data_IF_969737288510
#
_entry.id   IF_969737288510
#
_cell.length_a   1.000
_cell.length_b   1.000
_cell.length_c   1.000
_cell.angle_alpha   90.00
_cell.angle_beta   90.00
_cell.angle_gamma   90.00
#
_symmetry.space_group_name_H-M   'P 1'
#
loop_
_entity.id
_entity.type
_entity.pdbx_description
1 polymer ?
#
# COMPACT_ATOMS: atom_id res chain seq x y z
N UNK A 1 -5.45 20.77 -20.37
CA UNK A 1 -6.72 19.82 -20.57
C UNK A 1 -5.98 18.31 -19.76
N UNK A 2 -5.61 17.68 -18.32
CA UNK A 2 -4.51 16.84 -18.23
C UNK A 2 -5.54 16.09 -17.69
N UNK A 3 -5.98 14.85 -18.79
CA UNK A 3 -6.85 13.83 -18.35
C UNK A 3 -5.76 12.65 -17.61
N UNK A 4 -5.30 12.72 -16.51
CA UNK A 4 -4.83 11.63 -15.88
C UNK A 4 -5.02 10.04 -15.79
N UNK A 5 -4.51 9.28 -16.24
CA UNK A 5 -4.46 8.04 -16.39
C UNK A 5 -4.55 7.16 -15.42
N UNK A 6 -5.37 6.19 -15.06
CA UNK A 6 -5.88 5.57 -14.18
C UNK A 6 -4.34 5.31 -13.03
N UNK A 7 -3.36 4.59 -13.64
CA UNK A 7 -2.33 4.02 -12.89
C UNK A 7 -1.59 5.34 -12.17
N UNK A 8 -1.60 6.60 -12.70
CA UNK A 8 -0.61 7.84 -12.45
C UNK A 8 -1.38 8.46 -11.18
N UNK A 9 -3.17 8.28 -11.32
CA UNK A 9 -3.98 8.64 -9.91
C UNK A 9 -3.95 7.65 -9.03
N UNK A 10 -3.60 6.61 -9.10
CA UNK A 10 -3.59 6.01 -8.21
C UNK A 10 -2.29 5.76 -7.37
N UNK A 11 -0.51 6.21 -7.86
CA UNK A 11 0.07 6.23 -7.49
C UNK A 11 0.37 7.69 -6.70
N UNK A 12 -0.46 8.60 -7.25
CA UNK A 12 -0.42 9.93 -6.35
C UNK A 12 -1.25 9.64 -5.33
N UNK A 13 -1.89 8.95 -4.96
CA UNK A 13 -3.20 8.54 -3.93
C UNK A 13 -2.30 7.96 -3.01
N UNK A 14 -2.05 6.50 -3.35
CA UNK A 14 -1.11 5.81 -1.94
C UNK A 14 0.07 6.55 -1.87
N UNK A 15 0.91 6.97 -2.93
CA UNK A 15 1.85 7.88 -2.18
C UNK A 15 1.41 8.81 -1.37
N UNK A 16 0.20 9.69 -1.66
CA UNK A 16 -0.31 10.43 -0.21
C UNK A 16 -0.52 9.60 1.00
N UNK A 17 -1.11 8.47 0.72
CA UNK A 17 -1.43 8.15 1.75
C UNK A 17 -0.01 7.42 2.52
N UNK A 18 0.92 6.51 2.13
CA UNK A 18 2.15 6.26 2.47
C UNK A 18 2.83 7.74 3.24
N UNK A 19 2.69 8.64 2.77
CA UNK A 19 2.90 9.91 3.96
C UNK A 19 2.27 10.98 5.25
N UNK A 20 1.20 10.02 5.08
CA UNK A 20 0.49 10.22 6.43
C UNK A 20 0.75 8.74 7.03
N UNK A 21 1.24 7.55 7.10
CA UNK A 21 1.44 6.86 7.61
C UNK A 21 2.38 7.29 9.50
N UNK A 22 3.71 8.42 8.67
CA UNK A 22 4.13 8.71 10.01
C UNK A 22 3.55 9.98 10.60
N UNK A 23 2.21 9.98 10.22
CA UNK A 23 1.80 11.72 10.78
C UNK A 23 0.62 10.85 11.47
N UNK A 24 1.06 10.86 13.04
CA UNK A 24 -0.36 10.63 13.42
C UNK A 24 -1.21 11.85 14.00
N UNK A 25 -2.33 11.18 14.24
CA UNK A 25 -3.34 12.38 14.56
C UNK A 25 -3.10 13.12 16.05
N UNK A 26 -2.46 14.42 15.36
CA UNK A 26 -1.94 15.39 16.60
C UNK A 26 -3.48 15.75 17.26
N UNK A 27 -3.92 15.35 18.17
CA UNK A 27 -4.76 15.87 19.29
C UNK A 27 -6.22 16.45 18.51
N UNK A 28 -6.60 15.93 17.48
CA UNK A 28 -7.81 15.89 17.10
C UNK A 28 -9.07 15.44 17.83
N UNK A 29 -10.38 16.27 18.12
CA UNK A 29 -11.13 16.28 19.08
C UNK A 29 -11.79 14.83 18.86
N UNK A 30 -11.88 13.78 19.71
CA UNK A 30 -11.84 12.53 18.73
C UNK A 30 -13.57 12.02 19.43
N UNK A 31 -14.20 12.51 19.48
CA UNK A 31 -15.64 12.41 19.75
C UNK A 31 -16.89 12.71 18.78
N UNK A 32 -16.30 13.01 17.69
CA UNK A 32 -17.28 14.15 17.01
C UNK A 32 -17.30 13.66 15.47
N UNK A 33 -15.95 12.60 14.95
CA UNK A 33 -16.30 11.89 13.27
C UNK A 33 -17.41 10.50 13.54
N UNK A 34 -18.23 10.39 12.64
CA UNK A 34 -18.93 8.85 12.69
C UNK A 34 -18.09 8.22 11.61
N UNK A 35 -17.52 7.45 12.48
CA UNK A 35 -16.58 6.00 11.36
C UNK A 35 -15.45 6.09 12.26
N UNK A 36 -15.38 7.14 13.42
CA UNK A 36 -13.82 6.74 13.87
C UNK A 36 -13.25 6.38 15.05
N UNK A 37 -14.03 5.40 15.63
CA UNK A 37 -14.13 4.66 16.62
C UNK A 37 -12.86 3.85 17.01
N UNK A 38 -12.73 2.74 15.86
CA UNK A 38 -12.03 1.72 15.97
C UNK A 38 -10.67 3.04 15.86
N UNK A 39 -10.14 3.51 15.21
CA UNK A 39 -8.95 4.11 15.15
C UNK A 39 -8.12 5.17 16.38
N UNK A 40 -9.45 6.00 17.07
CA UNK A 40 -8.73 6.57 18.20
C UNK A 40 -8.66 5.60 19.21
N UNK A 41 -9.90 4.29 19.65
CA UNK A 41 -9.22 3.17 20.33
C UNK A 41 -8.20 2.49 19.96
N UNK A 42 -7.71 2.20 18.80
CA UNK A 42 -6.55 1.72 18.53
C UNK A 42 -5.05 2.58 19.18
N UNK A 43 -5.35 3.60 18.92
CA UNK A 43 -4.16 5.05 18.87
C UNK A 43 -4.17 5.03 20.47
N UNK A 44 -5.42 4.98 21.50
CA UNK A 44 -5.44 5.40 22.72
C UNK A 44 -4.70 4.29 23.50
N UNK A 45 -4.95 3.13 23.28
CA UNK A 45 -4.98 1.69 23.59
C UNK A 45 -3.11 1.67 23.70
N UNK A 46 -2.76 1.70 24.93
CA UNK A 46 -1.20 1.41 25.40
C UNK A 46 0.10 0.13 24.95
N UNK A 47 -1.63 -0.57 24.49
CA UNK A 47 -0.32 -1.65 24.22
C UNK A 47 0.30 -1.13 22.70
N UNK A 48 -0.56 -0.47 22.00
CA UNK A 48 0.26 0.03 20.95
C UNK A 48 1.46 0.63 20.94
N UNK A 49 1.59 1.55 22.03
CA UNK A 49 2.75 2.76 22.15
C UNK A 49 3.99 1.92 20.96
N UNK A 50 4.30 0.58 21.23
CA UNK A 50 5.29 0.62 20.53
C UNK A 50 5.19 0.22 18.91
N UNK A 51 3.95 0.01 18.61
CA UNK A 51 3.93 -0.08 17.12
C UNK A 51 3.63 1.40 16.47
N UNK A 52 3.18 2.33 17.35
CA UNK A 52 3.12 3.55 16.84
C UNK A 52 4.53 4.57 16.78
N UNK A 53 5.16 3.92 18.04
CA UNK A 53 6.35 4.76 17.57
C UNK A 53 7.62 4.02 16.44
N UNK A 54 7.21 2.80 16.35
CA UNK A 54 7.72 2.34 15.25
C UNK A 54 6.80 2.89 13.54
N UNK A 55 5.87 3.36 13.59
CA UNK A 55 5.56 3.84 12.78
C UNK A 55 5.81 5.33 12.35
N UNK A 56 5.77 6.20 13.54
CA UNK A 56 6.31 7.14 13.65
C UNK A 56 7.97 7.17 13.06
N UNK A 57 8.59 6.36 13.47
CA UNK A 57 10.33 6.61 13.12
C UNK A 57 9.97 5.86 11.38
N UNK A 58 9.51 5.80 10.91
CA UNK A 58 9.37 5.41 9.34
C UNK A 58 10.01 3.88 8.80
N UNK A 59 9.33 3.02 9.49
CA UNK A 59 9.55 1.45 9.09
C UNK A 59 9.85 1.35 7.91
N UNK A 60 9.08 2.05 7.06
CA UNK A 60 9.43 1.55 5.47
C UNK A 60 10.53 2.54 4.68
N UNK A 61 10.94 3.76 5.48
CA UNK A 61 12.46 4.08 4.79
C UNK A 61 13.59 2.91 5.40
N UNK A 62 13.24 2.61 6.28
CA UNK A 62 14.35 1.69 7.30
C UNK A 62 14.45 0.14 6.75
N UNK A 63 13.42 0.06 6.08
CA UNK A 63 12.73 -1.30 5.26
C UNK A 63 13.66 -1.23 4.08
N UNK A 64 13.64 0.29 3.37
CA UNK A 64 14.24 0.48 2.45
C UNK A 64 15.70 0.53 1.85
N UNK A 65 16.35 0.92 3.53
CA UNK A 65 17.36 0.47 4.09
C UNK A 65 18.31 -0.34 3.97
N UNK A 66 17.65 -1.06 4.64
CA UNK A 66 18.07 -2.70 4.42
C UNK A 66 18.50 -3.25 2.98
N UNK A 67 17.23 -3.42 2.38
CA UNK A 67 17.23 -4.05 0.80
C UNK A 67 18.25 -3.24 -0.03
N UNK A 68 18.61 -1.52 0.20
CA UNK A 68 19.58 -1.19 -0.90
C UNK A 68 20.84 -1.51 0.02
N UNK A 69 21.13 -1.82 1.40
CA UNK A 69 22.19 -2.47 1.56
C UNK A 69 22.81 -3.61 1.14
N UNK A 70 21.75 -4.34 1.51
CA UNK A 70 22.32 -6.09 0.69
C UNK A 70 22.25 -6.04 -0.53
N UNK A 71 21.09 -4.93 -1.59
CA UNK A 71 21.41 -4.98 -2.97
C UNK A 71 22.35 -4.25 -3.79
N UNK A 72 23.34 -3.49 -2.50
CA UNK A 72 24.31 -2.74 -3.18
C UNK A 72 25.45 -2.85 -3.50
N UNK A 73 25.59 -4.28 -4.12
CA UNK A 73 26.99 -5.11 -4.61
C UNK A 73 26.28 -6.22 -4.79
N UNK A 74 27.17 -7.37 -5.99
CA UNK A 74 27.07 -8.36 -5.68
C UNK A 74 27.25 -9.23 -5.09
N UNK A 75 28.42 -9.20 -4.22
CA UNK A 75 29.35 -9.82 -2.84
C UNK A 75 28.15 -9.45 -1.90
N UNK A 76 27.69 -8.68 -1.70
CA UNK A 76 26.71 -8.33 -0.91
C UNK A 76 24.86 -9.32 -0.86
N UNK A 77 24.66 -9.37 -2.20
CA UNK A 77 23.89 -10.33 -2.22
C UNK A 77 23.97 -11.81 -2.48
N UNK A 78 25.44 -12.29 -3.02
CA UNK A 78 25.53 -13.33 -2.80
C UNK A 78 25.87 -13.87 -1.38
N UNK A 79 26.33 -13.40 -0.53
CA UNK A 79 26.29 -13.52 0.73
C UNK A 79 25.31 -13.42 1.32
N UNK A 80 24.02 -12.85 1.25
CA UNK A 80 22.39 -12.91 1.24
C UNK A 80 21.95 -14.35 0.93
N UNK A 81 22.51 -14.56 -0.19
CA UNK A 81 22.10 -16.09 -0.35
C UNK A 81 22.57 -17.12 0.06
N UNK A 82 23.83 -16.79 0.55
CA UNK A 82 24.47 -17.87 1.32
C UNK A 82 24.04 -17.92 2.54
N UNK A 83 23.61 -17.25 3.48
CA UNK A 83 23.16 -16.79 5.00
C UNK A 83 21.47 -17.17 4.28
N UNK A 84 20.79 -17.21 3.28
CA UNK A 84 19.58 -18.11 3.75
C UNK A 84 19.58 -19.37 3.17
N UNK A 85 20.23 -20.08 2.73
CA UNK A 85 20.71 -21.01 2.15
C UNK A 85 21.50 -22.20 3.08
N UNK A 86 22.09 -21.15 4.08
CA UNK A 86 22.52 -22.05 5.71
C UNK A 86 21.64 -21.87 6.52
N UNK A 87 20.67 -21.12 6.38
CA UNK A 87 19.47 -20.92 7.30
C UNK A 87 18.55 -22.31 6.95
N UNK A 88 18.50 -22.46 5.43
CA UNK A 88 17.58 -23.91 5.00
C UNK A 88 18.16 -25.04 5.64
N UNK A 89 19.12 -25.26 5.26
CA UNK A 89 20.15 -26.57 6.07
C UNK A 89 19.57 -27.09 7.31
N UNK A 90 18.89 -25.97 8.33
CA UNK A 90 18.35 -26.84 9.94
C UNK A 90 16.97 -26.61 9.83
N UNK A 91 16.29 -26.02 8.65
CA UNK A 91 14.71 -26.34 8.35
C UNK A 91 14.05 -27.00 8.04
N UNK A 92 12.57 -27.20 8.22
CA UNK A 92 11.80 -28.37 7.63
C UNK A 92 11.91 -27.99 6.55
N UNK A 93 10.91 -28.62 5.26
CA UNK A 93 10.89 -28.11 3.84
C UNK A 93 9.68 -27.46 4.19
N UNK A 94 8.43 -27.21 4.78
CA UNK A 94 7.47 -26.34 4.68
C UNK A 94 7.98 -25.25 5.52
N UNK A 95 8.96 -24.76 5.85
CA UNK A 95 9.42 -23.59 6.62
C UNK A 95 10.23 -22.77 5.42
N UNK A 96 11.16 -23.35 4.53
CA UNK A 96 12.45 -22.86 3.93
C UNK A 96 12.26 -21.25 3.32
N UNK A 97 13.17 -20.40 3.71
CA UNK A 97 12.90 -19.16 3.20
C UNK A 97 13.30 -19.46 1.68
N UNK A 98 12.74 -19.05 0.28
CA UNK A 98 12.82 -18.88 -0.92
C UNK A 98 14.15 -18.52 -1.58
N UNK A 99 15.00 -19.39 -2.17
CA UNK A 99 16.07 -18.94 -2.81
C UNK A 99 15.90 -17.50 -3.92
N UNK A 100 15.10 -16.23 -3.14
CA UNK A 100 14.90 -15.39 -4.16
C UNK A 100 15.48 -14.47 -3.73
N UNK A 101 16.00 -12.86 -4.33
CA UNK A 101 16.77 -11.99 -4.15
C UNK A 101 15.28 -10.92 -3.67
N UNK A 102 15.94 -9.97 -3.06
CA UNK A 102 14.98 -8.35 -2.25
C UNK A 102 15.07 -7.53 -3.62
N UNK A 103 13.86 -6.94 -3.74
CA UNK A 103 13.26 -6.11 -4.52
C UNK A 103 13.58 -4.88 -4.23
N UNK A 104 14.33 -4.30 -4.86
CA UNK A 104 14.30 -2.53 -4.74
C UNK A 104 12.97 -1.40 -4.93
N UNK A 105 13.03 -0.62 -3.83
CA UNK A 105 12.12 -0.02 -4.40
C UNK A 105 12.45 1.55 -5.52
N UNK A 106 11.22 1.85 -6.10
CA UNK A 106 11.62 2.84 -7.28
C UNK A 106 10.96 3.91 -6.59
N UNK A 107 11.53 4.86 -6.06
CA UNK A 107 10.38 6.58 -5.48
C UNK A 107 9.00 6.55 -6.79
N UNK A 108 9.14 6.88 -7.73
CA UNK A 108 8.14 7.02 -8.86
C UNK A 108 7.25 6.08 -8.71
N UNK A 109 7.20 5.15 -8.12
CA UNK A 109 6.07 3.83 -8.27
C UNK A 109 5.45 3.41 -7.12
N UNK A 110 4.23 3.36 -6.84
CA UNK A 110 3.81 3.12 -5.28
C UNK A 110 4.09 1.49 -5.11
N UNK A 111 4.05 1.05 -6.33
CA UNK A 111 4.12 -0.77 -6.53
C UNK A 111 5.40 -1.07 -5.97
N UNK A 112 6.54 -0.58 -6.14
CA UNK A 112 7.62 -0.85 -5.50
C UNK A 112 7.85 -1.38 -4.36
N UNK A 113 7.20 0.01 -3.70
CA UNK A 113 7.41 -0.43 -2.49
C UNK A 113 6.28 -1.62 -1.87
N UNK A 114 5.01 -2.18 -2.20
CA UNK A 114 4.32 -3.28 -1.87
C UNK A 114 5.10 -4.43 -2.25
N UNK A 115 6.07 -4.20 -3.37
CA UNK A 115 7.19 -5.54 -3.76
C UNK A 115 8.22 -5.22 -2.77
N UNK A 116 8.81 -4.84 -2.62
CA UNK A 116 10.13 -4.93 -1.68
C UNK A 116 9.21 -4.85 -0.57
N UNK A 117 8.14 -4.68 0.13
CA UNK A 117 8.30 -4.90 1.74
C UNK A 117 7.52 -6.43 1.40
N UNK A 118 6.44 -6.73 0.75
CA UNK A 118 6.36 -8.29 0.67
C UNK A 118 8.01 -9.28 0.36
N UNK A 119 8.64 -8.79 -0.44
CA UNK A 119 9.98 -9.45 -0.27
C UNK A 119 10.45 -9.46 0.80
N UNK A 120 10.98 -8.85 1.61
CA UNK A 120 11.51 -8.37 2.43
C UNK A 120 11.47 -9.20 3.80
N UNK A 121 9.54 -9.29 3.78
CA UNK A 121 9.38 -10.12 4.86
C UNK A 121 9.02 -11.71 4.70
N UNK A 122 8.96 -11.71 3.51
CA UNK A 122 9.35 -13.31 2.92
C UNK A 122 10.98 -14.12 3.14
N UNK A 123 11.75 -12.72 3.45
CA UNK A 123 13.45 -13.29 3.07
C UNK A 123 14.08 -12.75 4.68
N UNK A 124 13.55 -12.17 5.00
CA UNK A 124 14.15 -11.28 7.00
C UNK A 124 13.61 -11.71 7.57
N UNK A 125 14.92 -12.42 8.46
CA UNK A 125 14.76 -13.06 9.86
C UNK A 125 15.36 -11.62 10.85
N UNK A 126 15.80 -10.67 9.95
CA UNK A 126 16.22 -9.32 11.22
C UNK A 126 15.30 -8.33 11.45
N UNK A 127 14.02 -8.54 11.02
CA UNK A 127 12.94 -7.32 11.76
C UNK A 127 12.80 -7.95 12.45
N UNK A 128 12.53 -7.10 13.96
CA UNK A 128 11.66 -7.49 15.03
C UNK A 128 10.32 -7.54 14.81
N UNK A 129 9.51 -8.16 16.10
CA UNK A 129 8.51 -8.39 15.65
C UNK A 129 7.38 -7.30 15.21
N UNK A 130 7.58 -6.19 15.95
CA UNK A 130 7.20 -4.96 15.92
C UNK A 130 7.23 -4.23 14.57
N UNK A 131 8.19 -4.57 13.95
CA UNK A 131 8.62 -4.49 12.35
C UNK A 131 7.75 -5.40 11.52
N UNK A 132 7.94 -6.10 11.49
CA UNK A 132 6.93 -7.52 11.32
C UNK A 132 5.69 -6.65 11.05
N UNK A 133 5.20 -6.70 12.03
CA UNK A 133 3.57 -6.27 12.19
C UNK A 133 3.14 -5.02 11.60
N UNK A 134 4.14 -3.87 11.86
CA UNK A 134 4.07 -2.37 11.32
C UNK A 134 4.09 -2.81 9.46
N UNK A 135 4.59 -3.43 9.01
CA UNK A 135 5.08 -3.56 7.64
C UNK A 135 4.05 -4.52 7.05
N UNK A 136 3.59 -5.19 7.74
CA UNK A 136 2.14 -6.51 7.23
C UNK A 136 0.70 -5.58 7.11
N UNK A 137 0.63 -4.50 8.34
CA UNK A 137 -0.60 -3.72 7.73
C UNK A 137 -0.30 -2.88 6.62
N UNK A 138 0.99 -2.64 6.83
CA UNK A 138 1.38 -1.46 5.50
C UNK A 138 1.20 -1.82 4.17
N UNK A 139 1.58 -3.28 4.19
CA UNK A 139 1.44 -4.52 2.47
C UNK A 139 0.15 -5.00 3.04
N UNK A 140 -0.42 -4.94 3.37
CA UNK A 140 -2.17 -5.37 3.45
C UNK A 140 -2.96 -3.96 2.69
N UNK A 141 -2.47 -3.15 3.36
CA UNK A 141 -3.25 -1.72 2.66
C UNK A 141 -2.81 -1.68 1.32
N UNK A 142 -1.29 -1.71 0.97
CA UNK A 142 -0.87 -1.98 -0.40
C UNK A 142 -1.51 -2.80 -1.38
N UNK A 143 -2.55 -3.86 -0.81
CA UNK A 143 -2.65 -4.83 -1.52
C UNK A 143 -3.86 -4.20 -2.31
N UNK A 144 -4.70 -3.78 -1.96
CA UNK A 144 -5.98 -2.81 -2.27
C UNK A 144 -5.80 -2.34 -3.63
N UNK A 145 -4.94 -1.23 -3.63
CA UNK A 145 -4.61 -0.98 -5.07
C UNK A 145 -3.89 -1.47 -6.19
N UNK A 146 -2.87 -2.92 -5.35
CA UNK A 146 -1.90 -3.55 -6.05
C UNK A 146 -3.45 -4.38 -7.05
N UNK A 147 -4.10 -5.07 -6.28
CA UNK A 147 -5.33 -6.04 -6.65
C UNK A 147 -6.06 -5.45 -8.14
N UNK A 148 -6.46 -4.07 -7.66
CA UNK A 148 -7.64 -3.11 -8.96
C UNK A 148 -6.01 -2.54 -10.02
N UNK A 149 -5.23 -2.27 -9.73
CA UNK A 149 -4.41 -2.34 -10.71
C UNK A 149 -3.41 -3.18 -12.02
N UNK A 150 -4.08 -4.37 -11.50
CA UNK A 150 -3.79 -5.57 -11.75
C UNK A 150 -4.83 -6.39 -12.49
N UNK A 151 -5.84 -5.95 -12.27
CA UNK A 151 -7.40 -6.32 -12.63
C UNK A 151 -7.35 -5.42 -14.19
N UNK A 152 -7.27 -4.13 -13.68
CA UNK A 152 -6.52 -3.50 -15.37
C UNK A 152 -5.46 -3.56 -16.33
N UNK A 153 -4.26 -4.11 -15.60
CA UNK A 153 -3.56 -4.41 -16.30
C UNK A 153 -3.48 -6.12 -17.11
N UNK A 154 -4.60 -6.74 -16.94
CA UNK A 154 -5.44 -7.65 -17.48
C UNK A 154 -6.21 -7.53 -18.46
N UNK A 155 -7.03 -6.07 -18.80
CA UNK A 155 -8.01 -5.43 -19.49
C UNK A 155 -7.36 -5.51 -20.89
N UNK A 156 -7.48 -5.99 -21.60
CA UNK A 156 -6.56 -5.54 -23.45
C UNK A 156 -7.19 -4.30 -23.91
N UNK A 157 -8.34 -3.29 -22.97
CA UNK A 157 -8.41 -1.96 -23.83
C UNK A 157 -9.23 -1.45 -22.12
N UNK A 158 -8.53 -0.95 -21.27
CA UNK A 158 -8.91 -0.14 -20.56
C UNK A 158 -10.23 1.08 -21.19
N UNK A 159 -11.17 0.82 -20.93
CA UNK A 159 -11.86 1.69 -21.37
C UNK A 159 -12.14 2.88 -20.37
N UNK A 160 -12.43 3.86 -20.96
CA UNK A 160 -12.31 5.26 -20.04
C UNK A 160 -13.81 5.15 -18.74
N UNK A 161 -14.66 4.34 -19.39
CA UNK A 161 -15.89 3.71 -18.62
C UNK A 161 -15.89 3.23 -17.67
N UNK A 162 -14.53 2.56 -17.83
CA UNK A 162 -14.91 1.17 -16.50
C UNK A 162 -13.54 2.00 -15.48
N UNK A 163 -13.06 3.20 -15.80
CA UNK A 163 -12.00 4.03 -15.15
C UNK A 163 -12.65 4.31 -13.50
N UNK A 164 -14.26 5.18 -13.49
CA UNK A 164 -14.58 5.84 -12.55
C UNK A 164 -15.18 4.22 -11.55
N UNK A 165 -16.00 3.41 -12.25
CA UNK A 165 -16.49 2.00 -11.42
C UNK A 165 -15.05 1.64 -10.49
N UNK A 166 -14.08 1.49 -11.11
CA UNK A 166 -12.45 0.94 -10.41
C UNK A 166 -12.25 1.86 -9.36
N UNK A 167 -12.24 3.08 -9.53
CA UNK A 167 -11.90 4.26 -7.97
C UNK A 167 -12.78 4.09 -6.93
N UNK A 168 -14.19 4.11 -7.63
CA UNK A 168 -15.33 3.59 -6.58
C UNK A 168 -15.70 1.80 -5.68
N UNK A 169 -15.02 1.54 -6.44
CA UNK A 169 -14.49 0.27 -5.51
C UNK A 169 -13.38 0.00 -5.09
N UNK A 170 -12.36 0.85 -5.76
CA UNK A 170 -11.22 0.90 -4.42
C UNK A 170 -11.16 1.72 -3.08
N UNK A 171 -12.47 2.37 -3.52
CA UNK A 171 -12.94 3.33 -2.04
C UNK A 171 -13.53 2.73 -1.20
N UNK A 172 -14.62 1.68 -1.62
CA UNK A 172 -15.01 0.95 -0.69
C UNK A 172 -14.30 -0.24 -0.24
N UNK A 173 -13.42 -0.71 -1.06
CA UNK A 173 -12.83 -1.84 -0.59
C UNK A 173 -11.58 -0.80 0.82
N UNK A 174 -10.99 0.22 0.00
CA UNK A 174 -10.45 1.19 1.16
C UNK A 174 -10.82 1.21 2.58
N UNK A 175 -12.36 1.50 2.58
CA UNK A 175 -13.32 1.67 3.51
C UNK A 175 -13.67 0.45 4.58
N UNK A 176 -13.70 -0.50 4.15
CA UNK A 176 -13.31 -1.63 4.64
C UNK A 176 -12.60 -1.90 5.38
N UNK A 177 -11.16 -1.94 4.41
CA UNK A 177 -10.02 -1.78 5.45
C UNK A 177 -9.57 -1.41 6.51
N UNK A 178 -10.32 -0.45 6.65
CA UNK A 178 -9.69 0.88 7.97
C UNK A 178 -10.32 -0.17 9.21
N UNK A 179 -11.47 -1.29 8.98
CA UNK A 179 -11.87 -2.09 10.10
C UNK A 179 -11.10 -3.01 10.73
N UNK A 180 -9.95 -3.74 9.70
CA UNK A 180 -9.63 -4.51 9.38
C UNK A 180 -7.54 -3.97 10.37
N UNK A 181 -7.88 -2.65 9.58
CA UNK A 181 -6.27 -1.86 9.65
C UNK A 181 -6.78 -0.65 10.73
N UNK A 182 -7.52 -0.35 11.61
CA UNK A 182 -7.51 0.75 12.44
C UNK A 182 -6.68 1.32 12.84
N UNK A 183 -5.24 1.24 13.07
CA UNK A 183 -3.85 1.53 13.38
C UNK A 183 -3.40 2.19 12.31
N UNK A 184 -3.60 1.85 11.00
CA UNK A 184 -3.20 2.89 10.02
C UNK A 184 -4.32 3.59 9.15
N UNK A 185 -5.41 3.35 9.86
CA UNK A 185 -6.77 4.30 9.20
C UNK A 185 -6.49 5.57 8.23
N UNK A 186 -5.99 6.30 9.27
CA UNK A 186 -5.54 7.45 9.15
C UNK A 186 -4.71 8.55 7.60
N UNK A 187 -4.03 6.91 6.94
CA UNK A 187 -3.14 7.38 6.42
C UNK A 187 -4.12 6.55 4.84
N UNK A 188 -5.08 5.61 5.61
CA UNK A 188 -5.95 4.78 4.59
C UNK A 188 -6.88 6.26 4.17
N UNK A 189 -7.50 6.76 5.07
CA UNK A 189 -8.62 8.04 4.83
C UNK A 189 -8.10 9.00 4.29
N UNK A 190 -6.94 9.45 4.02
CA UNK A 190 -5.68 10.35 3.20
C UNK A 190 -5.65 9.80 1.41
N UNK A 191 -5.42 8.66 1.66
CA UNK A 191 -5.42 7.90 0.55
C UNK A 191 -7.15 7.78 -0.46
N UNK A 192 -8.19 7.53 1.06
CA UNK A 192 -9.75 8.29 -0.28
C UNK A 192 -9.63 9.25 -0.27
N UNK A 193 -9.32 10.43 0.42
CA UNK A 193 -9.67 11.80 -0.10
C UNK A 193 -9.27 12.22 -1.39
N UNK A 194 -7.72 11.49 -1.85
CA UNK A 194 -7.54 11.90 -2.93
C UNK A 194 -7.39 10.97 -4.05
N UNK A 195 -8.75 10.03 -3.77
CA UNK A 195 -9.24 9.28 -4.80
C UNK A 195 -10.67 9.91 -5.31
N UNK A 196 -11.42 10.47 -3.77
CA UNK A 196 -12.22 11.03 -4.19
C UNK A 196 -12.23 12.75 -4.83
N UNK A 197 -11.23 13.16 -4.64
CA UNK A 197 -10.43 14.51 -5.38
C UNK A 197 -11.11 13.91 -6.75
N UNK A 198 -10.01 13.14 -7.36
CA UNK A 198 -9.91 12.42 -8.74
C UNK A 198 -11.31 12.70 -9.49
N UNK A 199 -12.09 11.44 -8.56
CA UNK A 199 -13.75 11.06 -8.45
C UNK A 199 -14.43 12.33 -9.32
N UNK A 200 -14.62 13.49 -8.44
CA UNK A 200 -15.32 14.42 -8.67
C UNK A 200 -14.68 15.41 -9.80
N UNK A 201 -13.02 15.38 -10.09
CA UNK A 201 -12.73 15.96 -10.93
C UNK A 201 -12.73 14.49 -12.17
N UNK A 202 -13.24 13.76 -12.45
CA UNK A 202 -13.12 13.31 -13.69
C UNK A 202 -14.79 13.76 -13.76
N UNK A 203 -15.69 13.55 -13.24
CA UNK A 203 -17.31 13.18 -13.26
C UNK A 203 -17.68 15.04 -13.81
N UNK A 204 -16.54 16.05 -13.41
CA UNK A 204 -16.58 17.15 -14.41
C UNK A 204 -16.32 17.31 -15.60
N UNK A 205 -15.24 16.09 -16.09
CA UNK A 205 -14.73 16.35 -17.47
C UNK A 205 -15.30 15.63 -18.38
N UNK A 206 -15.32 16.43 -19.38
CA UNK A 206 -16.63 16.32 -20.68
C UNK A 206 -16.21 14.64 -21.42
N UNK A 207 -14.86 14.16 -21.64
CA UNK A 207 -13.94 13.15 -22.42
C UNK A 207 -14.42 11.99 -20.86
N UNK A 208 -14.47 11.92 -20.06
CA UNK A 208 -15.60 11.11 -19.03
C UNK A 208 -16.61 10.76 -19.22
N UNK A 209 -17.31 12.16 -19.40
CA UNK A 209 -18.93 12.15 -19.44
C UNK A 209 -19.56 11.40 -20.93
N UNK A 210 -18.50 11.58 -21.89
CA UNK A 210 -18.79 11.06 -23.51
C UNK A 210 -18.38 9.53 -23.34
N UNK A 211 -17.33 9.17 -22.64
CA UNK A 211 -17.21 7.92 -22.92
C UNK A 211 -18.12 6.99 -22.15
N UNK A 212 -18.91 7.36 -20.77
CA UNK A 212 -19.31 6.80 -20.14
C UNK A 212 -20.93 6.19 -21.10
N UNK A 213 -21.14 7.70 -21.71
CA UNK A 213 -22.85 7.62 -22.93
C UNK A 213 -22.18 6.57 -23.84
N UNK A 214 -21.66 6.70 -24.04
CA UNK A 214 -21.18 5.62 -25.91
C UNK A 214 -21.29 4.01 -25.05
N UNK A 215 -20.59 3.59 -23.90
CA UNK A 215 -20.35 2.37 -23.29
C UNK A 215 -21.67 1.97 -23.00
N UNK A 216 -22.65 2.96 -22.47
CA UNK A 216 -24.14 2.64 -22.81
C UNK A 216 -24.69 2.17 -23.42
N UNK A 217 -24.60 2.86 -25.06
CA UNK A 217 -25.08 2.36 -26.07
C UNK A 217 -24.35 1.81 -26.88
N UNK A 218 -23.02 0.83 -26.36
CA UNK A 218 -22.97 -0.68 -26.79
C UNK A 218 -23.66 -1.15 -26.09
N UNK A 219 -24.00 -1.10 -24.92
CA UNK A 219 -24.21 -2.32 -24.64
C UNK A 219 -26.11 -3.12 -24.56
N UNK A 220 -26.94 -2.01 -25.39
CA UNK A 220 -28.00 -2.15 -25.25
C UNK A 220 -28.58 -1.52 -26.84
#
# INVERSE_FOLDING_TARGET
>A
MDVRCFPHVINIAVKYGLKHLTKLPDDVDIRDAPGWIPAAEALLNPENTAYFECLESDVVSAARKIVNTIRASDQRRETFQQIIKELNQTRENANKIPGLQLLRDVDTRWSSIFLMIDRLLLLSEELTHIQCDVLNDIREFLSYPHAVQEELSGEQTPTLSQVLPLYEQLITNLTHAKEDLPKISHAIDATIEKLKEYVVRSRKNPVYILAMGVYWFDLH
#
